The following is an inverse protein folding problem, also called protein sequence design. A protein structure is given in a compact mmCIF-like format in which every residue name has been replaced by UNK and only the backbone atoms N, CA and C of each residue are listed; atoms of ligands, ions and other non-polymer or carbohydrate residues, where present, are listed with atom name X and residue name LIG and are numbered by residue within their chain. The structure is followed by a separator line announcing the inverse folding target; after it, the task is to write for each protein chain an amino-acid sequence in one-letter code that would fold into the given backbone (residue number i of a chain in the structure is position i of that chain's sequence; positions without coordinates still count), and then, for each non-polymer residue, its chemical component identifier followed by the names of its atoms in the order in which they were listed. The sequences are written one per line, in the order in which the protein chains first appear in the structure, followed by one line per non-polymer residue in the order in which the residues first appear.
data_IF_211179945094
#
_entry.id   IF_211179945094
#
_cell.length_a   1.000
_cell.length_b   1.000
_cell.length_c   1.000
_cell.angle_alpha   90.00
_cell.angle_beta   90.00
_cell.angle_gamma   90.00
#
_symmetry.space_group_name_H-M   'P 1'
#
loop_
_entity.id
_entity.type
_entity.pdbx_description
1 polymer ?
#
# COMPACT_ATOMS: atom_id res chain seq x y z
N UNK A 1 -6.42 -1.19 -8.15
CA UNK A 1 -6.32 -2.84 -7.98
C UNK A 1 -6.67 -2.91 -6.27
N UNK A 2 -5.13 -2.94 -5.51
CA UNK A 2 -4.97 -3.48 -4.06
C UNK A 2 -5.85 -2.80 -3.35
N UNK A 3 -5.66 -1.51 -3.61
CA UNK A 3 -6.59 -0.45 -2.47
C UNK A 3 -8.43 -0.50 -2.69
N UNK A 4 -8.51 -0.92 -4.26
CA UNK A 4 -10.15 -1.53 -4.28
C UNK A 4 -10.44 -2.96 -3.83
N UNK A 5 -9.61 -3.93 -3.70
CA UNK A 5 -9.50 -4.99 -3.23
C UNK A 5 -9.64 -4.91 -1.50
N UNK A 6 -9.33 -4.07 -1.04
CA UNK A 6 -9.15 -4.17 0.20
C UNK A 6 -10.07 -3.10 0.61
N UNK A 7 -10.83 -1.94 0.10
CA UNK A 7 -11.96 -1.47 0.50
C UNK A 7 -13.21 -2.24 0.72
N UNK A 8 -13.13 -3.06 -0.56
CA UNK A 8 -14.64 -3.55 -0.96
C UNK A 8 -14.21 -5.03 0.59
N UNK A 9 -13.64 -5.12 1.13
CA UNK A 9 -13.43 -6.21 2.31
C UNK A 9 -14.01 -5.44 3.33
N UNK A 10 -14.13 -4.09 3.54
CA UNK A 10 -14.49 -3.57 5.03
C UNK A 10 -15.50 -2.78 4.92
N UNK A 11 -16.15 -2.32 3.51
CA UNK A 11 -16.97 -2.12 3.85
C UNK A 11 -17.93 -3.18 3.28
N UNK A 12 -19.82 -2.99 3.36
CA UNK A 12 -20.70 -3.54 2.84
C UNK A 12 -20.87 -3.40 1.54
N UNK A 13 -21.71 -4.26 0.73
CA UNK A 13 -21.64 -4.30 -0.66
C UNK A 13 -22.43 -3.11 -1.28
N UNK A 14 -23.50 -2.70 -0.22
CA UNK A 14 -24.66 -1.75 -0.70
C UNK A 14 -23.35 -0.12 -0.65
N UNK A 15 -22.62 -0.30 -0.30
CA UNK A 15 -21.61 1.12 -0.15
C UNK A 15 -20.26 0.95 -1.05
N UNK A 16 -20.26 0.18 -1.59
CA UNK A 16 -18.94 -0.97 -2.73
C UNK A 16 -18.49 0.69 -4.10
N UNK A 17 -19.95 1.19 -4.42
CA UNK A 17 -19.80 2.08 -5.53
C UNK A 17 -19.34 3.01 -5.42
N UNK A 18 -19.98 3.63 -3.72
CA UNK A 18 -19.57 5.26 -2.82
C UNK A 18 -18.34 5.30 -2.89
N UNK A 19 -17.37 3.86 -1.65
CA UNK A 19 -16.09 3.98 -1.62
C UNK A 19 -15.56 4.00 -2.74
N UNK A 20 -15.61 3.25 -3.74
CA UNK A 20 -14.28 3.11 -4.86
C UNK A 20 -14.80 4.43 -5.30
N UNK A 21 -15.44 5.31 -5.47
CA UNK A 21 -15.69 6.44 -6.13
C UNK A 21 -15.07 7.16 -5.11
N UNK A 22 -15.02 7.33 -3.84
CA UNK A 22 -14.02 8.35 -2.95
C UNK A 22 -12.79 7.82 -3.05
N UNK A 23 -12.69 6.78 -3.14
CA UNK A 23 -11.15 6.10 -3.44
C UNK A 23 -10.50 6.77 -4.92
N UNK A 24 -11.63 6.81 -5.97
CA UNK A 24 -11.06 7.32 -7.00
C UNK A 24 -10.27 8.68 -6.97
N UNK A 25 -11.29 9.66 -5.89
CA UNK A 25 -10.58 10.71 -5.90
C UNK A 25 -9.37 11.14 -4.89
N UNK A 26 -9.16 10.08 -4.36
CA UNK A 26 -7.78 9.90 -3.40
C UNK A 26 -6.65 10.15 -4.62
N UNK A 27 -6.44 9.51 -5.65
CA UNK A 27 -5.77 9.52 -6.98
C UNK A 27 -5.95 10.35 -7.96
N UNK A 28 -5.61 11.09 -9.25
CA UNK A 28 -5.67 11.58 -10.51
C UNK A 28 -5.91 13.15 -9.39
N UNK A 29 -5.39 13.56 -8.31
CA UNK A 29 -5.97 14.90 -8.10
C UNK A 29 -4.95 15.96 -9.17
N UNK A 30 -5.97 16.72 -9.27
CA UNK A 30 -5.13 18.01 -10.13
C UNK A 30 -5.03 19.38 -8.87
N UNK A 31 -3.98 19.79 -9.05
CA UNK A 31 -3.25 20.78 -7.79
C UNK A 31 -2.97 22.13 -9.12
N UNK A 32 -3.07 22.67 -7.96
CA UNK A 32 -2.36 24.08 -8.37
C UNK A 32 -1.56 24.97 -7.18
N UNK A 33 0.13 25.33 -7.87
CA UNK A 33 0.51 25.74 -6.43
C UNK A 33 0.58 27.52 -6.54
N UNK A 34 0.69 28.32 -5.43
CA UNK A 34 0.73 29.22 -5.24
C UNK A 34 0.75 29.93 -6.05
N UNK A 35 1.95 30.17 -7.14
CA UNK A 35 1.76 30.80 -8.30
C UNK A 35 1.26 30.40 -9.43
N UNK A 36 0.14 29.38 -9.68
CA UNK A 36 -0.45 29.39 -10.95
C UNK A 36 -0.32 28.16 -11.36
N UNK A 37 0.99 27.37 -11.07
CA UNK A 37 1.14 26.32 -11.90
C UNK A 37 0.27 24.91 -11.59
N UNK A 38 -0.03 24.35 -12.34
CA UNK A 38 -1.04 23.75 -12.52
C UNK A 38 -0.48 22.17 -13.27
N UNK A 39 -1.01 21.07 -12.34
CA UNK A 39 -0.16 19.62 -11.57
C UNK A 39 -1.31 18.64 -11.85
N UNK A 40 -0.92 17.30 -12.50
CA UNK A 40 -1.53 16.31 -11.80
C UNK A 40 -0.76 15.51 -10.86
N UNK A 41 -1.50 14.50 -10.37
CA UNK A 41 -0.96 13.62 -9.34
C UNK A 41 -0.87 12.25 -9.92
N UNK A 42 -1.35 12.23 -10.53
CA UNK A 42 -1.29 10.96 -11.21
C UNK A 42 -1.95 9.76 -10.04
N UNK A 43 -0.71 8.86 -10.11
CA UNK A 43 -1.42 7.50 -9.14
C UNK A 43 -0.41 7.79 -7.90
N UNK A 44 0.11 9.29 -7.99
CA UNK A 44 0.94 8.99 -6.62
C UNK A 44 -0.33 9.42 -5.72
N UNK A 45 0.47 9.00 -4.36
CA UNK A 45 -0.57 8.79 -3.03
C UNK A 45 0.15 10.74 -2.34
N UNK A 46 -0.88 11.33 -2.09
CA UNK A 46 -0.37 12.62 -1.25
C UNK A 46 -0.31 12.26 -0.04
N UNK A 47 0.64 13.04 0.45
CA UNK A 47 1.18 13.11 1.92
C UNK A 47 0.34 13.87 2.71
N UNK A 48 -0.41 13.29 3.94
CA UNK A 48 -1.42 13.86 4.57
C UNK A 48 -2.88 13.68 4.09
N UNK A 49 -3.16 12.95 3.16
CA UNK A 49 -4.12 12.27 2.38
C UNK A 49 -4.99 11.73 3.88
N UNK A 50 -6.26 11.65 3.69
CA UNK A 50 -6.46 10.33 4.96
C UNK A 50 -6.48 9.17 4.43
N UNK A 51 -5.99 8.14 5.20
CA UNK A 51 -5.57 6.69 4.87
C UNK A 51 -4.55 6.75 3.88
N UNK A 52 -3.35 7.96 4.03
CA UNK A 52 -2.20 7.49 3.31
C UNK A 52 -1.06 6.68 4.20
N UNK A 53 -1.36 6.80 5.57
CA UNK A 53 -0.25 5.89 6.01
C UNK A 53 -0.66 4.37 6.07
N UNK A 54 -2.06 4.33 6.05
CA UNK A 54 -2.76 3.19 6.15
C UNK A 54 -2.32 1.98 4.66
N UNK A 55 -2.68 2.76 3.34
CA UNK A 55 -2.70 2.13 2.46
C UNK A 55 -0.77 2.09 1.94
N UNK A 56 -0.13 3.02 2.35
CA UNK A 56 1.61 2.83 2.13
C UNK A 56 1.53 1.50 3.19
N UNK A 57 1.03 1.52 4.28
CA UNK A 57 1.38 0.52 5.40
C UNK A 57 0.96 -0.78 4.56
N UNK A 58 -0.17 -1.09 4.35
CA UNK A 58 -0.97 -2.00 3.47
C UNK A 58 0.07 -2.93 2.15
N UNK A 59 -0.01 -1.36 1.17
CA UNK A 59 0.90 -1.77 0.13
C UNK A 59 2.56 -2.10 0.70
N UNK A 60 3.50 -1.79 1.52
CA UNK A 60 4.70 -2.42 2.45
C UNK A 60 4.52 -3.47 2.82
N UNK A 61 3.49 -3.91 3.66
CA UNK A 61 3.13 -5.54 3.94
C UNK A 61 3.00 -6.12 2.72
N UNK A 62 2.22 -5.79 1.66
CA UNK A 62 2.08 -6.78 1.03
C UNK A 62 3.37 -7.02 -0.95
N UNK A 63 4.06 -5.82 -0.65
CA UNK A 63 5.45 -6.16 -1.29
C UNK A 63 6.12 -7.21 -0.57
N UNK A 64 6.34 -6.95 0.73
CA UNK A 64 7.04 -7.80 1.40
C UNK A 64 6.60 -9.61 1.76
N UNK A 65 5.40 -9.70 1.46
CA UNK A 65 4.65 -10.99 1.46
C UNK A 65 5.14 -11.05 -0.10
N UNK A 66 5.04 -10.61 -1.07
CA UNK A 66 5.19 -11.41 -2.43
C UNK A 66 6.53 -11.73 -2.27
N UNK A 67 7.37 -10.76 -1.74
CA UNK A 67 9.20 -10.89 -1.68
C UNK A 67 9.49 -12.29 -1.32
N UNK A 68 8.63 -13.08 -0.05
CA UNK A 68 8.47 -14.07 0.68
C UNK A 68 8.13 -14.80 0.11
N UNK A 69 6.89 -14.84 -0.61
CA UNK A 69 6.59 -15.97 -1.24
C UNK A 69 7.62 -16.33 -2.61
N UNK A 70 7.98 -14.93 -3.69
CA UNK A 70 8.98 -15.46 -4.17
C UNK A 70 10.67 -16.24 -3.85
N UNK A 71 10.57 -16.07 -2.47
CA UNK A 71 11.58 -16.78 -2.05
C UNK A 71 11.49 -18.63 -2.16
N UNK A 72 10.40 -18.80 -2.15
CA UNK A 72 9.76 -20.18 -2.01
C UNK A 72 9.30 -20.35 -0.81
N UNK A 73 8.65 -19.51 0.42
CA UNK A 73 7.41 -19.91 1.41
C UNK A 73 6.40 -19.89 0.82
N UNK A 74 5.83 -20.73 1.86
CA UNK A 74 4.59 -21.19 1.73
C UNK A 74 3.42 -19.94 2.04
N UNK A 75 2.26 -19.94 1.70
CA UNK A 75 1.47 -18.80 1.87
C UNK A 75 1.45 -18.38 3.47
N UNK A 76 1.61 -19.42 4.06
CA UNK A 76 1.58 -19.45 5.84
C UNK A 76 2.84 -18.48 6.46
N UNK A 77 3.92 -19.38 5.76
CA UNK A 77 4.82 -19.21 6.21
C UNK A 77 5.42 -17.62 6.14
N UNK A 78 5.06 -17.32 4.26
CA UNK A 78 4.92 -15.71 4.37
C UNK A 78 4.32 -15.10 5.10
N UNK A 79 3.11 -15.24 5.38
CA UNK A 79 2.31 -14.56 6.20
C UNK A 79 3.24 -13.73 8.01
N UNK A 80 3.37 -15.55 8.55
CA UNK A 80 4.22 -15.49 9.29
C UNK A 80 5.31 -14.46 9.86
N UNK A 81 5.99 -14.08 8.46
CA UNK A 81 7.73 -13.61 8.44
C UNK A 81 7.08 -12.26 8.51
N UNK A 82 6.12 -11.82 8.08
CA UNK A 82 5.97 -10.42 7.86
C UNK A 82 6.12 -9.44 9.54
N UNK A 83 6.83 -8.38 9.33
CA UNK A 83 7.27 -7.83 10.43
C UNK A 83 6.37 -6.52 10.58
N UNK A 84 6.85 -5.36 11.30
CA UNK A 84 6.41 -4.09 11.37
C UNK A 84 6.30 -2.97 10.09
N UNK A 85 5.10 -2.21 10.20
CA UNK A 85 5.26 -1.45 9.00
C UNK A 85 4.55 -0.38 9.31
N UNK A 86 4.60 1.22 9.35
CA UNK A 86 4.45 2.25 9.53
C UNK A 86 4.67 3.26 8.41
N UNK A 87 3.39 3.23 7.50
CA UNK A 87 3.64 3.39 6.00
C UNK A 87 4.80 3.27 5.18
N UNK A 88 5.38 4.08 4.28
CA UNK A 88 6.52 3.29 3.91
C UNK A 88 7.85 2.99 4.78
N UNK A 89 8.03 3.12 5.99
CA UNK A 89 8.90 2.56 7.32
C UNK A 89 8.66 0.81 7.18
N UNK A 90 9.37 0.23 7.37
CA UNK A 90 9.33 -0.95 7.32
C UNK A 90 10.24 -2.07 8.43
N UNK A 91 9.93 -2.97 9.31
CA UNK A 91 11.16 -3.72 10.29
C UNK A 91 10.48 -4.92 10.35
N UNK A 92 11.57 -5.89 9.32
CA UNK A 92 10.85 -7.54 9.19
C UNK A 92 12.01 -7.97 9.67
N UNK A 93 11.59 -9.10 10.56
CA UNK A 93 12.78 -10.14 11.13
C UNK A 93 13.57 -10.60 10.39
N UNK A 94 15.28 -11.17 10.93
CA UNK A 94 16.02 -12.03 9.62
C UNK A 94 15.67 -13.28 9.39
N UNK A 95 14.77 -13.38 8.32
CA UNK A 95 14.71 -14.06 7.40
C UNK A 95 15.92 -14.62 6.97
N UNK A 96 16.67 -15.56 7.19
CA UNK A 96 18.03 -16.43 6.52
C UNK A 96 18.83 -15.08 6.03
N UNK A 97 20.03 -14.81 6.28
CA UNK A 97 20.77 -14.06 5.27
C UNK A 97 21.09 -14.70 4.50
N UNK A 98 20.63 -15.06 3.86
CA UNK A 98 20.66 -15.79 2.33
C UNK A 98 19.99 -14.64 1.08
N UNK A 99 18.81 -14.13 1.41
CA UNK A 99 17.65 -13.20 0.94
C UNK A 99 18.22 -12.19 0.40
N UNK A 100 18.60 -11.91 -1.24
CA UNK A 100 19.11 -10.88 -1.08
C UNK A 100 18.91 -9.61 -1.13
N UNK A 101 17.29 -9.41 -0.99
CA UNK A 101 16.48 -8.25 -0.35
C UNK A 101 16.97 -7.91 0.96
N UNK A 102 17.25 -9.14 1.93
CA UNK A 102 17.13 -8.64 3.43
C UNK A 102 18.21 -7.66 3.51
N UNK A 103 19.24 -7.58 2.32
CA UNK A 103 20.38 -7.02 2.65
C UNK A 103 20.98 -4.97 2.36
N UNK A 104 19.39 -4.64 2.15
CA UNK A 104 19.18 -2.97 2.26
C UNK A 104 18.83 -2.53 3.20
#
# INVERSE_FOLDING_TARGET
VLIDSLLTRFFHDSHHAEVLELARKLVHCRARTRHGVRYGTLWAMLSGQPGTSIFNSVLNMFINYVAFRREGLSPDEAWAALGIYGGDDGLTGNLNAQAPWARK
#
